data_IF_980112865144
#
_entry.id   IF_980112865144
#
_cell.length_a   1.000
_cell.length_b   1.000
_cell.length_c   1.000
_cell.angle_alpha   90.00
_cell.angle_beta   90.00
_cell.angle_gamma   90.00
#
_symmetry.space_group_name_H-M   'P 1'
#
loop_
_entity.id
_entity.type
_entity.pdbx_description
1 polymer ?
#
# COMPACT_ATOMS: atom_id res chain seq x y z
N UNK A 1 8.91 -19.83 -27.05
CA UNK A 1 9.93 -19.01 -26.38
C UNK A 1 9.35 -17.86 -25.71
N UNK A 2 9.70 -17.55 -24.74
CA UNK A 2 9.20 -16.09 -23.74
C UNK A 2 10.49 -15.51 -23.83
N UNK A 3 10.20 -14.39 -24.45
CA UNK A 3 10.76 -12.79 -24.26
C UNK A 3 10.92 -12.29 -23.06
N UNK A 4 12.17 -11.95 -22.21
CA UNK A 4 12.55 -11.01 -20.67
C UNK A 4 13.11 -9.80 -21.01
N UNK A 5 13.04 -9.11 -20.98
CA UNK A 5 13.15 -7.44 -21.29
C UNK A 5 14.08 -7.33 -19.72
N UNK A 6 15.06 -6.35 -19.45
CA UNK A 6 15.39 -5.79 -17.98
C UNK A 6 16.30 -4.75 -18.27
N UNK A 7 15.74 -3.22 -18.40
CA UNK A 7 16.45 -2.37 -18.66
C UNK A 7 17.13 -1.81 -17.36
N UNK A 8 18.19 -1.12 -16.96
CA UNK A 8 18.92 -0.48 -15.67
C UNK A 8 19.89 0.44 -16.41
N UNK A 9 19.32 1.55 -16.57
CA UNK A 9 20.49 3.32 -17.16
C UNK A 9 20.73 3.32 -15.31
N UNK A 10 21.96 2.81 -14.88
CA UNK A 10 22.83 3.62 -13.70
C UNK A 10 24.08 4.19 -14.06
N UNK A 11 24.40 5.62 -14.45
CA UNK A 11 25.54 5.51 -15.07
C UNK A 11 26.57 5.74 -13.43
N UNK A 12 28.02 5.71 -13.24
CA UNK A 12 28.77 4.62 -12.99
C UNK A 12 29.09 4.71 -11.51
N UNK A 13 27.92 4.30 -10.82
CA UNK A 13 28.70 3.94 -9.33
C UNK A 13 27.29 3.09 -8.55
N UNK A 14 28.37 2.00 -8.72
CA UNK A 14 27.66 0.88 -7.07
C UNK A 14 26.09 0.88 -6.83
N UNK A 15 25.69 -0.05 -7.65
CA UNK A 15 24.33 -0.85 -6.86
C UNK A 15 23.35 -1.59 -7.99
N UNK A 16 24.09 -2.86 -8.48
CA UNK A 16 23.55 -3.81 -8.76
C UNK A 16 22.37 -5.14 -8.78
N UNK A 17 21.31 -3.63 -7.34
CA UNK A 17 20.48 -4.70 -6.75
C UNK A 17 18.98 -5.02 -6.99
N UNK A 18 18.30 -4.32 -8.60
CA UNK A 18 17.38 -4.89 -8.89
C UNK A 18 17.35 -6.02 -9.57
N UNK A 19 18.25 -6.84 -9.88
CA UNK A 19 18.27 -8.13 -10.83
C UNK A 19 18.52 -9.38 -9.91
N UNK A 20 18.54 -8.86 -8.31
CA UNK A 20 18.65 -9.95 -7.57
C UNK A 20 17.25 -10.14 -7.46
N UNK A 21 16.54 -9.09 -7.05
CA UNK A 21 15.13 -9.96 -7.03
C UNK A 21 14.10 -10.33 -7.96
N UNK A 22 15.09 -9.86 -9.25
CA UNK A 22 14.24 -10.33 -10.43
C UNK A 22 14.60 -11.95 -10.46
N UNK A 23 15.46 -12.24 -10.76
CA UNK A 23 15.37 -14.13 -10.77
C UNK A 23 14.87 -14.74 -9.69
N UNK A 24 15.45 -14.33 -8.39
CA UNK A 24 14.29 -14.94 -7.05
C UNK A 24 12.90 -14.95 -7.86
N UNK A 25 12.35 -13.59 -7.97
CA UNK A 25 10.92 -13.26 -8.09
C UNK A 25 10.34 -14.10 -9.33
N UNK A 26 10.99 -14.06 -10.08
CA UNK A 26 10.46 -14.90 -11.75
C UNK A 26 10.72 -16.21 -11.70
N UNK A 27 12.11 -16.74 -11.17
CA UNK A 27 12.19 -18.30 -10.82
C UNK A 27 11.08 -19.28 -11.44
N UNK A 28 9.67 -18.96 -10.62
CA UNK A 28 9.03 -19.87 -11.23
C UNK A 28 8.90 -20.21 -12.38
N UNK A 29 9.20 -18.97 -13.38
CA UNK A 29 8.46 -18.88 -14.77
C UNK A 29 9.43 -19.08 -15.57
N UNK A 30 10.99 -19.57 -15.36
CA UNK A 30 12.02 -19.29 -16.16
C UNK A 30 12.92 -20.27 -15.99
N UNK A 31 12.93 -20.68 -14.66
CA UNK A 31 13.47 -22.29 -14.22
C UNK A 31 13.20 -23.29 -14.78
N UNK A 32 13.99 -23.85 -15.69
CA UNK A 32 14.32 -25.31 -16.59
C UNK A 32 13.34 -24.76 -18.28
N UNK A 33 13.82 -24.18 -18.67
CA UNK A 33 12.99 -23.19 -19.64
C UNK A 33 14.36 -22.28 -20.04
N UNK A 34 14.56 -22.30 -21.22
CA UNK A 34 15.45 -21.30 -21.90
C UNK A 34 15.23 -19.80 -21.89
N UNK A 35 15.48 -18.83 -21.39
CA UNK A 35 15.21 -17.17 -22.17
C UNK A 35 16.44 -16.35 -22.14
N UNK A 36 16.08 -15.34 -22.57
CA UNK A 36 16.75 -14.52 -22.83
C UNK A 36 16.97 -13.21 -22.46
N UNK A 37 17.78 -12.76 -21.54
CA UNK A 37 18.02 -11.40 -20.95
C UNK A 37 18.58 -10.66 -22.17
N UNK A 38 17.96 -9.41 -22.58
CA UNK A 38 17.88 -8.55 -23.13
C UNK A 38 18.63 -7.30 -22.03
N UNK A 39 19.76 -7.04 -22.42
CA UNK A 39 20.35 -5.86 -21.63
C UNK A 39 21.31 -4.97 -22.33
N UNK A 40 21.10 -3.76 -21.74
CA UNK A 40 21.29 -2.48 -21.94
C UNK A 40 23.32 -2.47 -21.78
N UNK A 41 23.74 -3.39 -21.24
CA UNK A 41 25.50 -3.28 -20.54
C UNK A 41 25.87 -4.50 -20.89
N UNK A 42 27.02 -4.23 -22.31
CA UNK A 42 27.73 -5.33 -23.01
C UNK A 42 28.49 -6.22 -22.05
N UNK A 43 29.05 -5.56 -20.86
CA UNK A 43 29.68 -6.57 -20.03
C UNK A 43 29.11 -7.69 -19.38
N UNK A 44 27.67 -8.11 -19.76
CA UNK A 44 27.14 -8.67 -18.98
C UNK A 44 26.90 -10.29 -20.02
N UNK A 45 26.81 -9.78 -21.17
CA UNK A 45 27.77 -10.96 -22.30
C UNK A 45 28.30 -11.88 -22.12
N UNK A 46 29.79 -11.38 -21.18
CA UNK A 46 30.91 -12.09 -20.70
C UNK A 46 30.44 -13.07 -19.34
N UNK A 47 29.25 -12.76 -18.61
CA UNK A 47 29.72 -13.44 -17.66
C UNK A 47 28.97 -14.83 -17.23
N UNK A 48 29.09 -15.47 -18.40
CA UNK A 48 29.34 -16.79 -18.92
C UNK A 48 30.10 -17.65 -18.73
N UNK A 49 30.91 -16.75 -19.45
CA UNK A 49 32.66 -16.91 -20.20
C UNK A 49 33.48 -16.95 -18.93
N UNK A 50 33.23 -16.07 -18.06
CA UNK A 50 34.43 -15.84 -17.06
C UNK A 50 34.95 -16.81 -16.40
N UNK A 51 36.66 -16.77 -16.94
CA UNK A 51 37.63 -17.49 -16.11
C UNK A 51 38.19 -16.74 -14.93
N UNK A 52 38.16 -17.42 -14.09
CA UNK A 52 39.10 -16.72 -12.65
C UNK A 52 38.72 -15.63 -12.49
N UNK A 53 37.18 -15.48 -11.44
CA UNK A 53 36.49 -14.45 -11.08
C UNK A 53 36.09 -14.87 -9.42
N UNK A 54 37.00 -13.73 -8.89
CA UNK A 54 37.02 -13.34 -7.70
C UNK A 54 35.67 -12.29 -7.32
N UNK A 55 35.09 -12.30 -6.33
CA UNK A 55 34.20 -11.25 -5.50
C UNK A 55 32.73 -11.42 -5.52
N UNK A 56 32.02 -10.28 -6.93
CA UNK A 56 30.59 -9.86 -6.74
C UNK A 56 30.13 -10.81 -7.76
N UNK A 57 31.15 -10.76 -9.13
CA UNK A 57 30.50 -11.22 -10.38
C UNK A 57 30.55 -12.72 -10.48
N UNK A 58 31.69 -13.30 -9.62
CA UNK A 58 31.54 -15.06 -9.45
C UNK A 58 30.21 -15.54 -9.48
N UNK A 59 29.83 -14.62 -7.82
CA UNK A 59 28.78 -15.00 -7.41
C UNK A 59 27.63 -15.01 -7.92
N UNK A 60 27.69 -14.54 -8.98
CA UNK A 60 26.20 -14.14 -10.40
C UNK A 60 26.31 -15.18 -11.42
N UNK A 61 27.61 -15.30 -11.94
CA UNK A 61 27.97 -16.68 -12.91
C UNK A 61 27.48 -17.69 -12.56
N UNK A 62 28.03 -17.98 -10.83
CA UNK A 62 27.16 -19.29 -10.55
C UNK A 62 26.03 -19.65 -10.20
N UNK A 63 24.64 -18.18 -9.89
CA UNK A 63 23.61 -18.60 -9.95
C UNK A 63 22.91 -18.27 -11.28
N UNK A 64 23.55 -17.92 -12.21
CA UNK A 64 22.63 -17.47 -13.45
C UNK A 64 23.00 -19.21 -14.39
N UNK A 65 24.29 -20.08 -13.87
CA UNK A 65 24.55 -21.74 -14.15
C UNK A 65 23.07 -22.16 -13.64
N UNK A 66 22.61 -22.11 -13.01
CA UNK A 66 21.09 -22.27 -12.51
C UNK A 66 20.10 -22.78 -13.35
N UNK A 67 20.05 -21.28 -14.19
CA UNK A 67 19.33 -21.16 -15.65
C UNK A 67 19.72 -21.70 -16.86
N UNK A 68 18.65 -22.04 -17.99
CA UNK A 68 18.79 -21.85 -19.24
C UNK A 68 19.02 -20.48 -19.54
N UNK A 69 19.77 -19.62 -19.25
CA UNK A 69 19.61 -18.28 -19.55
C UNK A 69 21.08 -17.60 -21.06
N UNK A 70 20.43 -16.95 -22.05
CA UNK A 70 20.94 -16.71 -22.78
C UNK A 70 21.29 -14.88 -23.07
N UNK A 71 22.10 -14.14 -22.54
CA UNK A 71 22.49 -12.79 -22.39
C UNK A 71 22.78 -12.36 -24.04
N UNK A 72 21.74 -11.11 -24.51
CA UNK A 72 21.90 -10.35 -25.36
C UNK A 72 21.96 -9.38 -25.07
N UNK A 73 22.79 -8.20 -26.03
CA UNK A 73 23.38 -6.73 -25.85
C UNK A 73 22.19 -6.66 -26.48
N UNK A 74 21.91 -5.15 -26.22
CA UNK A 74 20.81 -4.53 -27.46
C UNK A 74 21.15 -2.99 -26.89
N UNK A 75 21.71 -2.00 -27.99
CA UNK A 75 21.95 -1.06 -27.28
C UNK A 75 20.61 -0.20 -26.59
N UNK A 76 20.87 0.59 -25.93
CA UNK A 76 20.58 1.49 -25.22
C UNK A 76 19.36 2.37 -26.02
N UNK A 77 19.87 2.88 -27.45
CA UNK A 77 18.80 3.70 -28.21
C UNK A 77 17.78 2.87 -29.04
N UNK A 78 18.48 1.54 -29.48
CA UNK A 78 17.26 0.78 -29.59
C UNK A 78 16.37 -0.17 -28.69
N UNK A 79 16.44 0.10 -27.57
CA UNK A 79 15.83 -0.51 -26.33
C UNK A 79 14.97 0.42 -25.68
N UNK A 80 13.81 1.21 -26.46
CA UNK A 80 12.76 1.97 -26.15
C UNK A 80 11.49 1.09 -25.99
N UNK A 81 11.48 -0.19 -26.12
CA UNK A 81 10.32 -0.65 -25.61
C UNK A 81 10.44 -1.11 -24.17
N UNK A 82 11.39 -1.38 -23.52
CA UNK A 82 11.64 -1.82 -22.00
C UNK A 82 11.27 -0.27 -21.66
N UNK A 83 11.83 1.07 -21.94
CA UNK A 83 11.89 2.37 -21.38
C UNK A 83 10.40 2.37 -21.19
N UNK A 84 9.24 2.51 -22.40
CA UNK A 84 7.94 2.29 -22.04
C UNK A 84 7.25 2.09 -20.61
N UNK A 85 7.35 0.59 -20.63
CA UNK A 85 7.67 -0.03 -19.23
C UNK A 85 7.86 0.38 -17.93
N UNK A 86 8.52 1.23 -17.95
CA UNK A 86 9.49 1.40 -16.70
C UNK A 86 9.13 3.43 -16.83
N UNK A 87 8.43 4.01 -17.45
CA UNK A 87 8.20 5.56 -17.93
C UNK A 87 6.89 5.96 -18.81
N UNK A 88 5.66 4.73 -18.63
CA UNK A 88 4.25 5.14 -18.72
C UNK A 88 3.98 6.48 -17.92
N UNK A 89 4.13 7.53 -18.27
CA UNK A 89 4.36 9.03 -17.30
C UNK A 89 3.18 8.66 -16.62
N UNK A 90 3.55 8.69 -15.21
CA UNK A 90 2.07 9.31 -14.52
C UNK A 90 1.58 10.56 -14.51
N UNK A 91 0.67 11.01 -14.70
CA UNK A 91 0.07 12.81 -14.86
C UNK A 91 0.89 13.22 -13.42
N UNK A 92 1.07 14.24 -14.02
CA UNK A 92 2.42 15.07 -13.46
C UNK A 92 0.75 15.43 -12.48
N UNK A 93 0.58 15.10 -11.24
CA UNK A 93 -0.21 15.78 -9.86
C UNK A 93 0.09 17.06 -9.70
N UNK A 94 -1.07 18.32 -10.49
CA UNK A 94 -0.04 19.53 -10.32
C UNK A 94 -0.29 19.94 -8.75
N UNK A 95 0.58 21.20 -8.76
CA UNK A 95 1.01 21.46 -6.83
C UNK A 95 -0.27 21.70 -6.43
N UNK A 96 -1.16 20.70 -5.81
CA UNK A 96 -2.35 21.08 -4.86
C UNK A 96 -1.40 21.27 -4.11
N UNK A 97 -0.94 22.60 -3.44
CA UNK A 97 -0.90 23.61 -2.08
C UNK A 97 -1.99 23.88 -0.82
N UNK A 98 -2.75 22.20 -1.02
CA UNK A 98 -3.12 22.24 0.23
C UNK A 98 -2.48 21.04 1.17
N UNK A 99 -1.88 21.78 2.41
CA UNK A 99 -1.83 20.89 3.49
C UNK A 99 -2.61 20.36 3.99
N UNK A 100 -3.37 19.29 3.71
CA UNK A 100 -4.68 18.34 4.74
C UNK A 100 -4.00 18.03 5.28
N UNK A 101 -3.47 18.66 6.54
CA UNK A 101 -3.30 17.85 7.85
C UNK A 101 -3.52 19.24 8.95
N UNK A 102 -5.09 19.33 9.58
CA UNK A 102 -5.61 19.68 10.11
C UNK A 102 -4.65 20.57 11.37
N UNK A 103 -3.28 20.03 12.19
CA UNK A 103 -2.12 20.34 12.41
C UNK A 103 -1.56 21.47 12.04
N UNK A 104 -0.78 21.37 10.80
CA UNK A 104 -0.55 22.35 9.59
C UNK A 104 -1.18 23.76 9.63
N UNK A 105 -2.53 23.46 9.28
CA UNK A 105 -3.49 24.75 9.37
C UNK A 105 -3.54 25.48 10.08
N UNK A 106 -3.23 25.33 11.83
CA UNK A 106 -2.96 25.76 12.90
C UNK A 106 -1.55 26.92 13.14
N UNK A 107 -0.55 26.70 11.49
CA UNK A 107 0.53 27.37 12.07
C UNK A 107 0.57 28.65 10.75
N UNK A 108 0.02 29.56 11.36
CA UNK A 108 0.24 30.68 10.61
C UNK A 108 1.43 31.11 9.96
N UNK A 109 2.41 31.25 10.89
CA UNK A 109 3.93 31.70 9.68
C UNK A 109 4.82 30.49 9.88
N UNK A 110 4.69 29.35 8.67
CA UNK A 110 5.72 28.35 8.85
C UNK A 110 6.99 28.48 8.28
N UNK A 111 6.98 29.79 8.07
CA UNK A 111 8.96 30.56 7.40
C UNK A 111 9.04 30.59 8.94
N UNK A 112 8.89 31.59 9.98
CA UNK A 112 8.65 31.88 11.21
C UNK A 112 9.56 30.22 11.75
N UNK A 113 8.80 29.27 11.89
CA UNK A 113 8.91 28.60 12.59
C UNK A 113 10.12 27.76 12.13
N UNK A 114 10.18 27.43 10.85
CA UNK A 114 11.64 27.15 10.45
C UNK A 114 12.64 27.91 10.76
N UNK A 115 12.55 29.18 10.97
CA UNK A 115 14.07 29.56 11.40
C UNK A 115 14.42 29.72 12.32
N UNK A 116 13.21 29.39 13.32
CA UNK A 116 13.75 28.42 15.16
C UNK A 116 14.49 27.13 15.24
N UNK A 117 15.04 26.48 14.43
CA UNK A 117 15.56 24.85 13.45
C UNK A 117 16.84 25.29 13.04
N UNK A 118 18.12 25.58 14.05
CA UNK A 118 19.27 25.70 13.25
C UNK A 118 19.44 24.87 12.29
N UNK A 119 19.48 23.28 12.13
CA UNK A 119 19.05 23.11 11.02
C UNK A 119 19.44 23.42 9.70
N UNK A 120 17.77 24.04 10.01
CA UNK A 120 17.29 25.17 8.24
C UNK A 120 18.48 26.40 8.39
N UNK A 121 19.01 26.94 8.62
CA UNK A 121 20.05 27.78 8.88
C UNK A 121 21.51 27.17 8.41
N UNK A 122 21.55 25.67 8.89
CA UNK A 122 22.65 25.16 8.56
C UNK A 122 22.77 24.92 7.02
N UNK A 123 21.42 24.33 6.28
CA UNK A 123 20.97 24.01 4.77
C UNK A 123 20.86 25.04 3.88
N UNK A 124 20.51 26.44 4.71
CA UNK A 124 20.50 27.71 3.87
C UNK A 124 21.52 28.33 3.74
N UNK A 125 22.88 27.85 4.19
CA UNK A 125 24.32 28.16 4.04
C UNK A 125 24.61 27.20 3.26
N UNK A 126 24.29 26.11 3.06
CA UNK A 126 25.15 25.62 2.53
C UNK A 126 24.50 25.35 1.08
N UNK A 127 23.06 25.82 0.92
CA UNK A 127 22.84 26.63 -0.35
C UNK A 127 23.34 27.11 -1.13
N UNK A 128 23.71 28.19 -0.11
CA UNK A 128 24.43 29.52 -0.85
C UNK A 128 25.94 29.43 -0.96
N UNK A 129 26.29 28.55 -0.60
CA UNK A 129 27.78 27.76 -0.96
C UNK A 129 28.42 27.20 -2.17
N UNK A 130 27.15 26.17 -2.26
CA UNK A 130 26.81 25.86 -3.32
C UNK A 130 25.36 25.82 -4.34
N UNK A 131 25.25 27.09 -5.34
CA UNK A 131 24.49 27.51 -6.18
C UNK A 131 23.29 26.30 -6.97
N UNK A 132 24.28 25.32 -7.02
CA UNK A 132 23.54 24.28 -7.52
C UNK A 132 23.07 22.95 -7.05
N UNK A 133 22.66 23.21 -5.81
CA UNK A 133 22.01 22.15 -4.59
C UNK A 133 21.10 21.57 -5.19
N UNK A 134 20.49 20.47 -6.24
CA UNK A 134 19.52 19.84 -6.65
C UNK A 134 18.72 19.15 -5.50
N UNK A 135 19.20 18.72 -4.15
CA UNK A 135 18.59 18.50 -3.12
C UNK A 135 17.87 19.22 -2.48
N UNK A 136 17.35 20.60 -2.15
CA UNK A 136 16.95 21.75 -1.24
C UNK A 136 16.63 22.58 -2.46
N UNK A 137 15.05 23.38 -2.02
CA UNK A 137 14.85 24.39 -3.01
C UNK A 137 13.78 25.42 -1.52
N UNK A 138 14.04 26.95 -2.21
CA UNK A 138 13.42 27.37 -1.12
C UNK A 138 11.95 28.18 -2.03
N UNK A 139 10.79 28.11 -1.33
CA UNK A 139 9.62 28.75 -2.39
C UNK A 139 8.65 29.70 -0.90
N UNK A 140 8.85 31.14 -1.41
CA UNK A 140 8.76 32.33 -0.38
C UNK A 140 9.08 32.03 1.09
N UNK A 141 10.46 31.84 1.08
CA UNK A 141 11.16 31.61 2.11
C UNK A 141 11.02 30.16 2.98
N UNK A 142 10.35 29.38 2.85
CA UNK A 142 9.76 28.00 3.04
C UNK A 142 10.87 27.16 2.43
N UNK A 143 11.60 26.16 3.18
CA UNK A 143 12.40 25.32 3.07
C UNK A 143 11.76 24.06 2.40
N UNK A 144 11.93 23.47 1.22
CA UNK A 144 11.71 22.18 1.04
C UNK A 144 12.43 21.13 0.50
N UNK A 145 12.37 19.83 0.53
CA UNK A 145 13.82 18.96 0.42
C UNK A 145 12.98 18.23 -1.27
N UNK A 146 13.88 18.09 -2.27
CA UNK A 146 13.56 17.31 -3.71
C UNK A 146 13.24 15.85 -2.84
N UNK A 147 11.75 15.20 -3.64
CA UNK A 147 11.65 13.99 -3.55
C UNK A 147 11.93 12.96 -5.10
N UNK A 148 12.53 11.91 -4.81
CA UNK A 148 12.84 11.19 -5.17
C UNK A 148 11.70 9.97 -5.81
N UNK A 149 10.43 9.95 -5.10
CA UNK A 149 9.34 8.77 -5.23
C UNK A 149 8.40 9.21 -6.23
N UNK A 150 8.18 8.72 -7.22
CA UNK A 150 7.66 8.88 -8.41
C UNK A 150 5.70 9.02 -8.16
N UNK A 151 5.67 8.75 -7.08
CA UNK A 151 4.08 8.38 -6.40
C UNK A 151 4.13 9.87 -5.08
N UNK A 152 5.03 10.49 -4.97
CA UNK A 152 4.89 11.58 -3.84
C UNK A 152 4.76 13.14 -4.77
N UNK A 153 4.95 14.04 -3.84
CA UNK A 153 5.26 15.25 -3.75
C UNK A 153 6.56 15.55 -4.63
N UNK A 154 6.98 16.26 -5.43
CA UNK A 154 7.96 16.37 -5.91
C UNK A 154 9.15 17.04 -5.28
N UNK A 155 8.39 18.41 -4.34
CA UNK A 155 8.76 18.62 -3.37
C UNK A 155 8.70 18.93 -1.58
N UNK A 156 9.12 18.12 -0.64
CA UNK A 156 8.89 17.96 0.61
C UNK A 156 8.97 19.26 1.78
N UNK A 157 7.84 19.41 2.48
CA UNK A 157 8.19 20.19 2.96
C UNK A 157 9.05 19.55 3.89
N UNK A 158 10.13 21.03 4.75
CA UNK A 158 10.91 20.54 5.95
C UNK A 158 10.56 20.92 6.96
N UNK A 159 10.22 19.71 7.80
CA UNK A 159 9.72 19.98 9.33
C UNK A 159 10.76 20.47 10.09
N UNK A 160 10.79 21.37 10.94
CA UNK A 160 10.99 21.55 12.21
C UNK A 160 11.11 21.21 13.22
N UNK A 161 12.08 20.74 13.96
CA UNK A 161 12.48 19.61 15.35
C UNK A 161 10.78 19.69 15.89
N UNK A 162 10.55 20.48 16.46
CA UNK A 162 9.37 21.02 17.27
C UNK A 162 8.46 20.47 17.10
N UNK A 163 7.90 20.57 15.55
CA UNK A 163 6.48 20.32 14.86
C UNK A 163 6.56 18.85 14.49
N UNK A 164 7.81 18.31 15.00
CA UNK A 164 7.59 17.01 14.00
C UNK A 164 6.81 15.67 14.58
N UNK A 165 6.57 16.24 16.25
CA UNK A 165 5.41 15.39 17.46
C UNK A 165 4.36 15.30 16.79
N UNK A 166 3.64 16.72 16.50
CA UNK A 166 2.56 17.24 15.98
C UNK A 166 1.74 16.51 14.43
N UNK A 167 3.14 16.07 13.55
CA UNK A 167 2.82 15.58 12.39
C UNK A 167 2.58 13.73 12.95
N UNK A 168 3.57 13.67 13.54
CA UNK A 168 3.35 12.17 13.89
C UNK A 168 2.15 11.71 14.36
N UNK A 169 1.93 12.12 15.24
CA UNK A 169 0.43 12.66 16.38
C UNK A 169 -0.60 12.69 15.40
N UNK A 170 -0.54 13.30 14.05
CA UNK A 170 -1.90 13.48 13.27
C UNK A 170 -1.89 12.65 12.19
N UNK A 171 -0.71 12.08 12.32
CA UNK A 171 -0.91 10.76 10.86
C UNK A 171 -0.12 9.56 11.22
N UNK A 172 -0.12 9.14 12.56
CA UNK A 172 -0.88 7.87 13.18
C UNK A 172 -1.66 8.06 14.49
N UNK A 173 -1.94 9.13 15.13
CA UNK A 173 -3.36 8.26 16.08
C UNK A 173 -4.17 9.28 15.30
N UNK A 174 -4.44 9.69 14.80
CA UNK A 174 -5.79 10.63 14.18
C UNK A 174 -6.70 8.91 14.02
N UNK A 175 -8.07 9.65 13.63
CA UNK A 175 -8.82 8.25 13.23
C UNK A 175 -8.79 8.09 11.56
N UNK A 176 -8.35 8.94 11.25
CA UNK A 176 -8.41 9.07 9.56
C UNK A 176 -6.96 8.49 9.39
N UNK A 177 -5.59 8.36 10.37
CA UNK A 177 -4.87 7.51 10.08
C UNK A 177 -4.90 6.38 10.72
N UNK A 178 -5.03 5.88 11.79
CA UNK A 178 -5.71 4.43 12.05
C UNK A 178 -4.80 3.23 12.41
N UNK A 179 -3.72 4.28 13.46
CA UNK A 179 -2.63 3.27 14.25
C UNK A 179 -2.13 2.37 13.28
N UNK A 180 -1.87 2.77 12.26
CA UNK A 180 -1.25 1.29 11.15
C UNK A 180 0.28 1.47 11.81
N UNK A 181 0.48 0.28 11.24
CA UNK A 181 2.11 -0.21 11.56
C UNK A 181 3.29 0.58 10.85
N UNK A 182 4.92 0.85 11.20
CA UNK A 182 5.99 1.76 10.68
C UNK A 182 5.53 1.83 9.17
N UNK A 183 5.85 0.59 8.52
CA UNK A 183 5.31 0.81 7.25
C UNK A 183 4.16 1.60 6.87
N UNK A 184 3.05 1.52 7.12
CA UNK A 184 2.25 2.14 6.39
C UNK A 184 2.05 3.87 7.32
N UNK A 185 2.61 3.91 8.66
CA UNK A 185 2.66 5.19 8.89
C UNK A 185 4.16 6.06 7.83
N UNK A 186 5.31 5.18 7.57
CA UNK A 186 6.52 5.62 7.19
C UNK A 186 6.00 6.51 5.64
N UNK A 187 5.00 5.34 5.12
CA UNK A 187 4.71 5.63 3.98
C UNK A 187 3.76 7.13 3.45
N UNK A 188 2.67 7.17 4.81
CA UNK A 188 2.29 8.26 4.65
C UNK A 188 2.88 9.70 4.62
N UNK A 189 3.88 9.52 5.31
CA UNK A 189 4.86 10.72 6.04
C UNK A 189 5.88 11.08 4.72
N UNK A 190 6.50 10.11 4.43
CA UNK A 190 7.38 10.64 3.46
C UNK A 190 7.02 10.88 1.69
N UNK A 191 5.68 11.09 1.71
CA UNK A 191 5.66 11.21 0.31
C UNK A 191 4.93 12.81 0.70
N UNK A 192 5.02 13.05 1.78
CA UNK A 192 4.53 14.83 2.11
C UNK A 192 5.37 15.54 2.83
N UNK A 193 6.07 14.85 3.79
CA UNK A 193 6.99 15.96 4.34
C UNK A 193 8.55 15.45 4.18
N UNK A 194 9.89 16.04 4.81
CA UNK A 194 10.84 15.42 5.17
C UNK A 194 11.47 16.01 6.48
N UNK A 195 12.28 15.50 7.64
CA UNK A 195 13.17 16.01 8.08
C UNK A 195 14.29 14.82 7.96
N UNK A 196 15.67 15.53 8.28
CA UNK A 196 16.85 14.27 8.46
C UNK A 196 16.28 12.95 9.89
N UNK A 197 16.57 12.06 9.45
CA UNK A 197 16.33 10.95 10.37
C UNK A 197 14.79 10.39 10.50
N UNK A 198 13.98 10.97 9.69
CA UNK A 198 12.34 10.67 9.45
C UNK A 198 12.30 9.49 9.56
N UNK A 199 12.87 7.88 8.84
CA UNK A 199 12.57 6.83 9.05
C UNK A 199 12.97 6.15 10.43
N UNK A 200 13.89 7.11 11.39
CA UNK A 200 14.69 6.70 12.56
C UNK A 200 13.29 7.26 13.69
N UNK A 201 12.88 8.33 12.97
CA UNK A 201 12.18 9.32 14.22
C UNK A 201 10.25 8.60 13.98
N UNK A 202 9.79 7.93 12.91
CA UNK A 202 8.32 7.17 12.95
C UNK A 202 8.68 5.36 13.28
N UNK A 203 9.86 5.04 13.16
CA UNK A 203 10.05 3.50 13.87
C UNK A 203 10.05 3.74 15.44
N UNK A 204 10.48 4.68 16.03
CA UNK A 204 10.47 5.24 17.61
C UNK A 204 9.40 5.53 17.87
N UNK A 205 8.70 6.31 17.32
CA UNK A 205 7.52 6.91 17.97
C UNK A 205 6.31 5.37 17.87
N UNK A 206 6.02 4.77 16.56
CA UNK A 206 5.40 3.74 16.11
C UNK A 206 5.87 2.43 17.70
N UNK A 207 6.59 2.32 17.99
CA UNK A 207 7.38 1.22 18.77
C UNK A 207 7.46 1.69 20.33
N UNK A 208 7.10 2.51 20.25
CA UNK A 208 7.08 3.54 21.65
C UNK A 208 5.53 3.72 22.28
N UNK A 209 4.49 3.51 21.28
CA UNK A 209 2.76 3.40 21.44
C UNK A 209 2.01 2.63 22.10
N UNK A 210 2.09 2.77 23.57
CA UNK A 210 1.74 1.84 24.22
C UNK A 210 0.46 0.96 23.87
N UNK A 211 -0.53 1.61 23.56
CA UNK A 211 -1.66 1.30 22.82
C UNK A 211 -2.03 0.05 21.96
N UNK A 212 -1.02 0.73 20.68
CA UNK A 212 -0.31 -0.17 19.83
C UNK A 212 0.46 -1.93 20.14
N UNK A 213 1.23 -1.69 21.12
CA UNK A 213 2.15 -2.39 21.91
C UNK A 213 1.23 -3.20 22.49
N UNK A 214 0.39 -2.97 23.27
CA UNK A 214 -1.02 -3.99 24.24
C UNK A 214 -1.22 -4.37 22.91
N UNK A 215 -1.89 -4.21 21.42
CA UNK A 215 -2.87 -4.91 20.77
C UNK A 215 -1.79 -5.90 19.98
N UNK A 216 -0.50 -5.63 19.66
CA UNK A 216 0.16 -6.14 18.79
C UNK A 216 0.54 -7.55 19.31
N UNK A 217 -0.07 -8.89 18.86
CA UNK A 217 -0.30 -10.36 18.75
C UNK A 217 1.45 -10.40 17.84
N UNK A 218 2.23 -11.71 18.32
CA UNK A 218 3.05 -12.33 18.04
C UNK A 218 2.46 -12.78 16.41
N UNK A 219 3.51 -12.54 15.28
CA UNK A 219 3.35 -13.10 13.91
C UNK A 219 3.52 -14.97 14.21
N UNK A 220 1.98 -15.23 13.55
CA UNK A 220 1.48 -16.56 13.73
C UNK A 220 2.61 -17.20 12.61
N UNK A 221 3.05 -18.28 12.78
CA UNK A 221 3.56 -19.37 11.75
C UNK A 221 2.70 -19.18 10.38
N UNK A 222 3.06 -18.86 8.93
CA UNK A 222 2.76 -18.74 8.06
C UNK A 222 1.54 -19.72 7.72
N UNK A 223 0.14 -19.55 7.63
CA UNK A 223 -0.71 -21.14 7.13
C UNK A 223 -0.49 -21.66 5.83
N UNK A 224 -1.11 -22.37 5.61
CA UNK A 224 -0.61 -23.87 4.71
C UNK A 224 -0.92 -22.87 3.02
N UNK A 225 -0.59 -23.22 2.32
CA UNK A 225 -0.75 -23.03 0.98
C UNK A 225 -2.17 -22.79 0.36
N UNK A 226 -2.08 -21.68 0.10
CA UNK A 226 -3.94 -21.18 -0.07
C UNK A 226 -3.33 -21.25 -1.90
N UNK A 227 -4.20 -21.30 -2.72
CA UNK A 227 -4.59 -21.36 -3.75
C UNK A 227 -5.15 -19.97 -4.02
N UNK A 228 -4.53 -19.32 -5.14
CA UNK A 228 -4.80 -17.55 -5.17
C UNK A 228 -6.13 -17.44 -6.30
N UNK A 229 -7.03 -17.00 -5.48
CA UNK A 229 -8.12 -16.65 -6.66
C UNK A 229 -7.33 -16.03 -7.95
N UNK A 230 -8.26 -16.26 -8.87
CA UNK A 230 -7.59 -15.29 -9.95
C UNK A 230 -8.27 -13.67 -9.80
N UNK A 231 -7.41 -12.80 -9.65
CA UNK A 231 -7.57 -11.17 -9.75
C UNK A 231 -8.54 -11.07 -10.88
N UNK A 232 -9.88 -10.22 -9.87
CA UNK A 232 -10.58 -9.61 -11.36
C UNK A 232 -9.86 -8.33 -12.27
N UNK A 233 -10.25 -8.44 -13.56
CA UNK A 233 -9.50 -7.24 -14.33
C UNK A 233 -10.34 -5.99 -14.03
N UNK A 234 -11.14 -5.95 -13.39
CA UNK A 234 -11.93 -4.30 -13.20
C UNK A 234 -12.21 -3.97 -11.65
N UNK A 235 -12.47 -2.94 -11.24
CA UNK A 235 -12.78 -2.84 -10.14
C UNK A 235 -14.17 -3.08 -9.66
N UNK A 236 -14.28 -3.32 -8.82
CA UNK A 236 -15.82 -3.62 -8.64
C UNK A 236 -16.29 -5.25 -8.37
N UNK A 237 -15.87 -5.73 -9.78
CA UNK A 237 -16.36 -6.85 -10.68
C UNK A 237 -16.62 -8.22 -10.33
N UNK A 238 -15.19 -8.06 -8.98
CA UNK A 238 -15.70 -9.36 -7.68
C UNK A 238 -15.57 -8.88 -6.18
N UNK A 239 -16.38 -8.73 -5.65
CA UNK A 239 -16.76 -8.45 -4.12
C UNK A 239 -16.58 -9.37 -3.67
N UNK A 240 -16.30 -9.38 -1.94
CA UNK A 240 -17.06 -9.70 -0.83
C UNK A 240 -17.55 -9.26 0.08
N UNK A 241 -18.42 -9.69 0.61
CA UNK A 241 -18.86 -8.97 1.21
C UNK A 241 -19.32 -10.15 2.67
N UNK A 242 -19.27 -9.44 4.31
CA UNK A 242 -19.21 -10.44 5.07
C UNK A 242 -19.83 -9.43 6.76
N UNK A 243 -20.92 -9.94 7.52
CA UNK A 243 -21.16 -9.69 8.63
C UNK A 243 -20.28 -9.36 9.71
N UNK A 244 -19.60 -8.42 9.98
CA UNK A 244 -19.19 -8.63 11.76
C UNK A 244 -20.26 -8.36 13.24
N UNK A 245 -19.88 -8.94 13.99
CA UNK A 245 -20.80 -8.95 14.85
C UNK A 245 -20.82 -10.11 15.88
N UNK A 246 -21.30 -9.81 17.18
CA UNK A 246 -22.37 -8.91 17.66
C UNK A 246 -21.27 -7.98 18.67
N UNK A 247 -21.23 -7.19 17.83
CA UNK A 247 -20.86 -5.35 18.81
C UNK A 247 -21.89 -5.21 19.79
N UNK A 248 -21.17 -4.70 21.01
CA UNK A 248 -21.48 -3.80 22.50
C UNK A 248 -22.70 -2.92 21.08
N UNK A 249 -24.17 -2.36 21.68
CA UNK A 249 -24.84 -1.62 21.53
C UNK A 249 -24.42 -0.22 21.48
N UNK A 250 -24.56 0.63 19.87
CA UNK A 250 -23.99 1.90 20.06
C UNK A 250 -25.42 2.57 20.84
N UNK A 251 -24.75 4.22 21.00
CA UNK A 251 -25.81 4.94 21.47
C UNK A 251 -26.86 5.32 20.38
N UNK A 252 -26.47 4.78 19.02
CA UNK A 252 -27.41 5.08 17.64
C UNK A 252 -28.20 3.85 17.10
N UNK A 253 -28.14 2.70 18.20
CA UNK A 253 -28.33 1.23 18.05
C UNK A 253 -28.55 0.83 17.23
N UNK A 254 -26.75 0.31 16.77
CA UNK A 254 -25.82 -0.56 15.89
C UNK A 254 -25.58 -1.70 16.70
N UNK A 255 -25.30 -2.28 16.33
CA UNK A 255 -24.72 -4.07 16.50
C UNK A 255 -24.00 -4.60 15.69
N UNK A 256 -24.26 -4.33 14.64
CA UNK A 256 -23.05 -5.05 13.18
C UNK A 256 -22.50 -4.33 11.82
N UNK A 257 -21.60 -4.74 12.14
CA UNK A 257 -20.66 -4.48 10.63
C UNK A 257 -21.35 -5.01 9.24
N UNK A 258 -21.61 -4.23 8.34
CA UNK A 258 -21.48 -5.33 6.93
C UNK A 258 -20.32 -4.42 6.28
N UNK A 259 -19.53 -5.16 6.15
CA UNK A 259 -17.89 -4.55 5.05
C UNK A 259 -18.31 -5.91 3.70
N UNK A 260 -18.03 -4.97 2.44
CA UNK A 260 -17.97 -4.61 1.35
C UNK A 260 -16.44 -4.89 1.10
N UNK A 261 -15.43 -5.61 0.14
CA UNK A 261 -14.04 -5.36 -0.10
C UNK A 261 -14.19 -5.61 -1.55
N UNK A 262 -13.60 -4.82 -2.20
CA UNK A 262 -13.59 -4.76 -3.97
C UNK A 262 -11.94 -6.12 -4.05
N UNK A 263 -12.44 -7.30 -4.31
CA UNK A 263 -11.37 -8.29 -4.39
C UNK A 263 -9.87 -7.72 -5.45
N UNK A 264 -9.90 -6.79 -6.34
CA UNK A 264 -8.85 -6.14 -7.00
C UNK A 264 -8.17 -5.11 -6.56
N UNK A 265 -8.56 -3.85 -5.66
CA UNK A 265 -8.18 -3.35 -5.43
C UNK A 265 -7.95 -2.96 -3.85
N UNK A 266 -8.93 -3.76 -3.06
CA UNK A 266 -8.71 -3.73 -1.93
C UNK A 266 -9.38 -2.73 -1.36
N UNK A 267 -9.95 -1.82 -1.88
CA UNK A 267 -10.96 -1.01 -1.70
C UNK A 267 -12.32 -1.93 -1.09
N UNK A 268 -12.58 -0.55 0.38
CA UNK A 268 -13.73 -1.39 1.34
C UNK A 268 -14.47 -0.10 1.43
N UNK A 269 -15.84 -1.08 1.55
CA UNK A 269 -17.01 -0.02 1.82
C UNK A 269 -17.48 -1.04 3.36
N UNK A 270 -17.66 0.29 4.32
CA UNK A 270 -18.31 -0.47 5.27
C UNK A 270 -19.89 0.39 5.78
N UNK A 271 -20.97 -0.15 6.28
CA UNK A 271 -21.88 0.22 7.08
C UNK A 271 -22.03 -0.09 8.67
N UNK A 272 -22.75 0.84 9.63
CA UNK A 272 -23.36 -0.04 10.63
C UNK A 272 -24.55 -0.39 10.40
N UNK A 273 -25.21 -1.34 11.30
CA UNK A 273 -26.28 -2.05 11.36
C UNK A 273 -26.69 -2.27 12.44
N UNK A 274 -28.07 -1.73 12.81
CA UNK A 274 -28.73 -2.59 14.01
C UNK A 274 -28.81 -4.31 14.52
N UNK A 275 -29.31 -4.61 13.22
CA UNK A 275 -29.47 -6.08 13.26
C UNK A 275 -29.20 -7.10 12.34
N UNK A 276 -28.26 -6.48 11.17
CA UNK A 276 -27.60 -7.31 10.30
C UNK A 276 -28.91 -8.39 9.29
N UNK A 277 -29.85 -7.71 8.85
CA UNK A 277 -31.09 -8.76 8.79
C UNK A 277 -30.99 -8.36 7.03
N UNK A 278 -31.59 -9.22 6.03
CA UNK A 278 -31.71 -9.22 4.87
C UNK A 278 -32.28 -7.81 4.27
N UNK A 279 -33.19 -6.80 4.67
CA UNK A 279 -33.52 -5.63 4.52
C UNK A 279 -32.39 -4.85 4.55
N UNK A 280 -31.61 -4.82 5.35
CA UNK A 280 -30.55 -3.59 5.71
C UNK A 280 -29.08 -4.49 4.93
N UNK A 281 -28.88 -5.40 4.48
CA UNK A 281 -28.13 -5.83 3.47
C UNK A 281 -28.74 -5.28 2.19
N UNK A 282 -29.88 -5.93 1.60
CA UNK A 282 -30.25 -5.44 0.53
C UNK A 282 -29.92 -4.30 0.56
N UNK A 283 -30.37 -3.03 1.42
CA UNK A 283 -30.22 -1.48 1.25
C UNK A 283 -28.73 -1.06 1.23
N UNK A 284 -27.83 -1.91 1.78
CA UNK A 284 -26.57 -1.23 1.82
C UNK A 284 -25.98 -1.50 0.83
N UNK A 285 -26.22 -3.33 -0.66
CA UNK A 285 -25.99 -3.60 -1.50
C UNK A 285 -26.66 -2.23 -2.75
N UNK A 286 -27.88 -2.16 -2.60
CA UNK A 286 -28.12 -0.95 -3.84
C UNK A 286 -27.47 0.63 -3.14
N UNK A 287 -27.55 0.80 -2.40
CA UNK A 287 -27.28 2.66 -2.06
C UNK A 287 -26.07 2.81 -1.73
N UNK A 288 -24.68 1.60 -1.26
CA UNK A 288 -23.64 1.62 -0.86
C UNK A 288 -22.71 0.96 -2.07
N UNK A 289 -22.85 0.32 -2.69
CA UNK A 289 -22.14 -0.52 -3.63
C UNK A 289 -22.57 -0.18 -5.32
N UNK A 290 -23.75 -0.35 -5.19
CA UNK A 290 -24.84 -0.34 -6.88
C UNK A 290 -23.94 0.95 -7.30
N UNK A 291 -25.32 1.89 -6.38
CA UNK A 291 -25.34 3.60 -6.87
C UNK A 291 -24.08 4.04 -7.24
N UNK A 292 -22.66 3.55 -6.40
CA UNK A 292 -21.48 4.51 -6.09
C UNK A 292 -20.64 3.67 -7.06
N UNK A 293 -20.72 2.35 -7.13
CA UNK A 293 -19.56 1.65 -7.94
C UNK A 293 -20.03 0.54 -9.20
N UNK A 294 -21.24 0.51 -9.50
CA UNK A 294 -22.00 -0.07 -10.01
C UNK A 294 -22.33 -1.47 -9.87
N UNK A 295 -22.80 -2.34 -11.02
CA UNK A 295 -22.69 -3.45 -10.46
C UNK A 295 -22.07 -4.68 -10.62
N UNK A 296 -21.55 -5.11 -9.41
CA UNK A 296 -20.54 -6.64 -9.63
C UNK A 296 -21.04 -7.11 -10.15
N UNK A 297 -20.01 -8.47 -10.90
CA UNK A 297 -20.80 -9.45 -11.72
C UNK A 297 -20.25 -10.69 -10.71
N UNK A 298 -19.29 -10.83 -9.87
CA UNK A 298 -19.68 -11.86 -8.56
C UNK A 298 -19.90 -11.31 -7.62
N UNK A 299 -20.57 -11.32 -6.24
CA UNK A 299 -20.61 -11.04 -5.33
C UNK A 299 -20.67 -12.45 -4.47
N UNK A 300 -19.41 -12.37 -3.18
CA UNK A 300 -18.79 -13.63 -2.02
C UNK A 300 -19.51 -13.17 -1.07
N UNK A 301 -20.11 -14.36 -0.29
CA UNK A 301 -20.61 -13.97 1.01
C UNK A 301 -20.47 -15.48 1.63
N UNK A 302 -20.27 -15.53 3.09
CA UNK A 302 -20.62 -16.96 3.79
C UNK A 302 -22.07 -17.20 3.78
N UNK A 303 -22.60 -18.52 4.53
CA UNK A 303 -23.84 -19.25 4.53
C UNK A 303 -24.76 -18.14 5.73
N UNK A 304 -24.36 -17.21 6.01
CA UNK A 304 -25.49 -16.58 6.54
C UNK A 304 -26.88 -16.69 6.13
N UNK A 305 -27.65 -16.85 7.24
CA UNK A 305 -29.19 -16.64 6.64
C UNK A 305 -29.85 -15.28 6.19
N UNK A 306 -28.95 -14.62 6.58
CA UNK A 306 -29.44 -12.74 6.18
C UNK A 306 -29.28 -13.09 4.28
N UNK A 307 -27.85 -13.37 4.30
CA UNK A 307 -27.18 -13.28 2.70
C UNK A 307 -27.73 -14.51 2.21
N UNK A 308 -28.75 -15.56 2.31
CA UNK A 308 -29.32 -16.59 1.54
C UNK A 308 -31.14 -16.12 1.35
N UNK A 309 -31.38 -14.93 2.12
CA UNK A 309 -33.15 -14.67 1.31
C UNK A 309 -32.99 -14.34 0.63
N UNK A 310 -34.43 -15.04 0.01
CA UNK A 310 -35.13 -14.42 -1.06
C UNK A 310 -34.61 -13.19 -1.54
N UNK A 311 -35.13 -11.95 -0.74
CA UNK A 311 -34.70 -10.50 -0.64
C UNK A 311 -33.39 -10.25 -1.61
N UNK A 312 -32.21 -11.11 -0.75
CA UNK A 312 -31.15 -10.71 -1.67
C UNK A 312 -30.97 -11.37 -2.87
N UNK A 313 -31.96 -12.45 -2.51
CA UNK A 313 -31.38 -12.96 -4.25
C UNK A 313 -32.02 -12.44 -5.32
N UNK A 314 -33.31 -11.46 -5.25
CA UNK A 314 -33.84 -10.98 -6.41
C UNK A 314 -33.50 -9.48 -6.24
N UNK A 315 -32.68 -8.86 -5.22
CA UNK A 315 -31.87 -7.75 -5.55
C UNK A 315 -30.69 -8.45 -6.33
N UNK A 316 -29.91 -9.28 -5.84
CA UNK A 316 -28.55 -9.75 -6.77
C UNK A 316 -29.24 -9.91 -8.55
N UNK A 317 -30.53 -10.92 -8.34
CA UNK A 317 -30.63 -11.19 -9.97
C UNK A 317 -31.39 -9.91 -10.79
N UNK A 318 -31.66 -8.86 -10.64
CA UNK A 318 -32.50 -7.65 -10.50
C UNK A 318 -30.80 -6.75 -11.27
N UNK A 319 -30.15 -7.05 -10.58
CA UNK A 319 -28.62 -6.13 -10.46
C UNK A 319 -27.58 -7.36 -11.47
N UNK A 320 -28.30 -8.78 -11.85
CA UNK A 320 -27.62 -9.72 -12.79
C UNK A 320 -26.24 -9.93 -12.10
N UNK A 321 -26.29 -10.39 -10.78
CA UNK A 321 -25.01 -10.21 -10.40
C UNK A 321 -25.26 -11.84 -9.70
N UNK A 322 -23.94 -12.61 -9.81
CA UNK A 322 -23.68 -13.94 -9.43
C UNK A 322 -23.11 -14.11 -7.61
N UNK A 323 -24.14 -14.82 -6.84
CA UNK A 323 -23.94 -14.66 -5.58
C UNK A 323 -23.23 -15.79 -5.50
N UNK A 324 -22.26 -15.66 -4.93
CA UNK A 324 -21.29 -16.80 -4.72
C UNK A 324 -21.20 -17.25 -2.76
N UNK A 325 -21.23 -18.57 -2.93
CA UNK A 325 -21.62 -18.48 -1.47
C UNK A 325 -19.90 -19.18 -0.99
N UNK A 326 -19.22 -19.09 0.32
CA UNK A 326 -18.52 -19.66 0.54
C UNK A 326 -18.43 -20.83 1.10
N UNK A 327 -17.60 -21.95 0.91
CA UNK A 327 -18.28 -23.73 1.48
C UNK A 327 -16.77 -23.33 2.58
N UNK A 328 -17.55 -23.91 3.85
CA UNK A 328 -16.86 -23.80 5.11
C UNK A 328 -15.48 -24.04 5.15
N UNK A 329 -14.97 -24.39 4.03
CA UNK A 329 -13.47 -25.06 3.78
C UNK A 329 -13.22 -24.54 2.84
N UNK A 330 -13.44 -23.18 1.72
CA UNK A 330 -12.73 -21.77 1.10
C UNK A 330 -11.91 -21.02 1.66
N UNK A 331 -10.85 -21.05 2.71
CA UNK A 331 -9.98 -20.52 3.43
C UNK A 331 -9.22 -19.61 2.59
N UNK A 332 -9.57 -19.56 1.21
CA UNK A 332 -8.86 -18.39 0.15
C UNK A 332 -9.47 -17.76 0.10
N UNK A 333 -10.92 -17.33 0.16
CA UNK A 333 -11.48 -16.68 -0.59
C UNK A 333 -12.23 -15.44 0.99
N UNK A 334 -12.20 -16.78 2.08
CA UNK A 334 -12.47 -15.82 3.29
C UNK A 334 -11.24 -15.57 4.14
N UNK A 335 -10.42 -15.58 3.82
CA UNK A 335 -9.06 -15.08 4.77
C UNK A 335 -8.27 -14.32 4.14
N UNK A 336 -9.03 -13.25 2.53
CA UNK A 336 -8.79 -11.75 2.60
C UNK A 336 -9.62 -11.40 3.55
N UNK A 337 -10.67 -11.89 2.83
CA UNK A 337 -11.73 -10.89 4.05
C UNK A 337 -11.70 -10.87 5.71
N UNK A 338 -11.18 -11.70 6.18
CA UNK A 338 -11.31 -12.20 7.56
C UNK A 338 -9.53 -11.41 7.93
N UNK A 339 -8.91 -11.21 7.19
CA UNK A 339 -7.39 -10.88 7.24
C UNK A 339 -8.25 -9.58 7.48
N UNK A 340 -9.07 -8.67 6.41
CA UNK A 340 -9.14 -7.05 6.62
C UNK A 340 -9.80 -6.59 7.51
N UNK A 341 -11.02 -7.50 7.80
CA UNK A 341 -11.90 -7.49 8.84
C UNK A 341 -11.27 -7.83 10.49
N UNK A 342 -10.26 -7.92 10.73
CA UNK A 342 -9.12 -8.41 11.77
C UNK A 342 -8.38 -7.06 11.91
N UNK A 343 -7.95 -6.22 11.13
CA UNK A 343 -7.46 -5.12 10.69
C UNK A 343 -8.31 -4.02 11.18
N UNK A 344 -10.01 -3.83 10.53
CA UNK A 344 -10.58 -2.93 11.08
C UNK A 344 -10.81 -3.24 12.07
N UNK A 345 -11.38 -4.37 12.94
CA UNK A 345 -11.63 -4.73 13.89
C UNK A 345 -10.13 -3.86 15.25
N UNK A 346 -9.34 -3.96 14.51
CA UNK A 346 -7.79 -3.72 15.58
C UNK A 346 -8.12 -1.77 15.43
N UNK A 347 -8.24 -1.50 14.27
CA UNK A 347 -7.94 -0.15 13.89
C UNK A 347 -9.50 0.76 14.42
N UNK A 348 -10.58 -0.05 14.97
CA UNK A 348 -11.60 0.54 15.56
C UNK A 348 -11.52 0.30 16.98
N UNK A 349 -10.93 -0.68 17.53
CA UNK A 349 -10.33 -0.84 18.79
C UNK A 349 -9.84 0.34 19.41
N UNK A 350 -9.08 1.00 18.91
CA UNK A 350 -7.56 2.37 19.41
C UNK A 350 -8.69 3.31 19.59
N UNK A 351 -10.48 3.71 19.28
CA UNK A 351 -11.05 4.98 19.36
C UNK A 351 -11.90 4.53 19.96
N UNK A 352 -12.22 3.32 20.43
CA UNK A 352 -13.52 2.76 20.94
C UNK A 352 -13.16 3.39 22.56
N UNK A 353 -14.54 3.97 22.97
CA UNK A 353 -14.62 4.02 24.66
C UNK A 353 -14.84 3.19 25.34
N UNK A 354 -14.47 3.51 26.77
CA UNK A 354 -14.79 2.34 28.03
C UNK A 354 -16.17 1.38 27.67
N UNK A 355 -17.21 2.53 27.70
CA UNK A 355 -18.48 1.56 27.50
C UNK A 355 -18.92 0.97 26.03
N UNK A 356 -18.02 0.98 25.14
CA UNK A 356 -17.91 1.15 23.61
C UNK A 356 -19.17 0.70 22.54
N UNK A 357 -19.77 2.02 23.34
CA UNK A 357 -21.24 2.65 22.91
C UNK A 357 -20.96 3.58 21.53
N UNK A 358 -19.52 4.02 21.26
CA UNK A 358 -19.33 5.18 20.15
C UNK A 358 -18.42 4.29 19.12
N UNK A 359 -18.63 3.17 18.53
CA UNK A 359 -17.85 2.66 17.42
C UNK A 359 -18.04 2.71 15.91
N UNK A 360 -19.58 3.48 15.81
CA UNK A 360 -20.04 3.52 14.76
C UNK A 360 -19.93 4.94 14.34
N UNK A 361 -20.23 5.49 15.15
CA UNK A 361 -19.58 7.23 15.08
C UNK A 361 -17.67 6.94 14.22
N UNK A 362 -17.59 6.25 14.60
CA UNK A 362 -15.86 5.71 14.35
C UNK A 362 -15.44 5.20 13.07
N UNK A 363 -16.62 4.37 13.11
CA UNK A 363 -16.35 3.59 11.27
C UNK A 363 -16.00 4.01 9.96
N UNK A 364 -16.57 5.57 10.01
CA UNK A 364 -16.01 5.69 8.69
C UNK A 364 -15.04 6.35 8.65
N UNK A 365 -13.89 7.06 9.77
CA UNK A 365 -12.65 7.58 10.29
C UNK A 365 -12.06 6.30 9.51
N UNK A 366 -12.21 4.92 10.23
CA UNK A 366 -11.13 3.99 10.18
C UNK A 366 -11.43 3.28 9.02
N UNK A 367 -12.56 3.51 7.84
CA UNK A 367 -12.44 2.92 6.52
C UNK A 367 -11.65 3.52 5.88
N UNK A 368 -12.40 4.86 5.94
CA UNK A 368 -11.18 5.94 5.21
C UNK A 368 -9.67 5.51 5.33
N UNK A 369 -9.30 5.71 6.74
CA UNK A 369 -7.86 5.21 7.19
C UNK A 369 -7.35 4.10 6.76
N UNK A 370 -8.37 2.87 6.32
CA UNK A 370 -8.19 2.10 5.63
C UNK A 370 -7.51 2.12 4.16
N UNK A 371 -8.67 2.28 3.82
CA UNK A 371 -8.66 2.80 2.01
C UNK A 371 -7.80 3.76 1.68
N UNK A 372 -7.22 4.67 2.38
CA UNK A 372 -6.25 5.35 1.72
C UNK A 372 -4.75 4.88 2.09
N UNK A 373 -4.48 3.93 3.22
CA UNK A 373 -3.39 3.39 3.35
C UNK A 373 -3.07 2.10 2.46
N UNK A 374 -1.24 2.21 2.25
CA UNK A 374 -0.89 1.36 1.09
C UNK A 374 -1.05 -0.16 1.34
N UNK A 375 -1.59 -0.81 0.50
CA UNK A 375 -1.95 -1.77 0.36
C UNK A 375 -0.69 -3.25 -0.25
N UNK A 376 0.05 -3.64 0.55
CA UNK A 376 0.84 -4.56 -0.18
C UNK A 376 -0.05 -5.94 -1.19
N UNK A 377 -0.33 -5.64 -2.02
CA UNK A 377 -0.32 -7.43 -2.99
C UNK A 377 0.60 -8.30 -3.16
N UNK A 378 1.09 -8.99 -1.97
CA UNK A 378 1.50 -10.18 -1.84
C UNK A 378 0.55 -10.54 -2.79
N UNK A 379 1.55 -10.63 -4.08
CA UNK A 379 1.20 -11.80 -5.01
C UNK A 379 2.21 -12.95 -4.36
N UNK A 380 1.63 -14.03 -4.02
CA UNK A 380 2.15 -15.07 -3.26
C UNK A 380 3.00 -15.98 -4.30
N UNK A 381 4.12 -15.59 -4.79
CA UNK A 381 5.42 -15.89 -5.43
C UNK A 381 6.43 -16.36 -4.28
N UNK A 382 6.14 -18.10 -4.10
CA UNK A 382 7.20 -18.43 -3.47
C UNK A 382 6.98 -19.81 -3.55
N UNK A 383 7.56 -20.39 -4.81
CA UNK A 383 8.48 -21.34 -4.84
C UNK A 383 8.95 -22.26 -3.90
N UNK A 384 8.66 -23.57 -4.27
CA UNK A 384 9.02 -24.65 -3.55
C UNK A 384 11.13 -24.80 -3.35
#
# INVERSE_FOLDING_TARGET
MGFIQIQGKLKPFKNFLPRKAFLNKFRLYIFGRPFTVITDHHSLCWLANLKDSSGRLARWALRLQEYDVDVVFKSGRRHQDSDCLSRNPLPKIEEETSEDIPFLNTITNFKEEQSKDPKVADIREEMGRRRDSTKFKEFNGILYRKNYDPLGKQWLLFIPKHLREGILKSLHDAPTAGHLGFAKTYDRIRRKFFWPGLYRSVRRYVSHFRECQRRNSPPQRPPGLLRPILPAEIPFAKIGIDLLGRFPLTTQGNRWIIVCTDYLTRFTVTKALPSGEAVEIAKFLVEDVVLKHGSPREIISDRGRSFLSNLVKEVNDLFMTYHLLTTAYHPQTNGLTERLNKTLADMLAMYVDVDQKNWDNILPFVTFAYNSAKQRRRVSVHSF
#
